data_IF_607269325587
#
_entry.id   IF_607269325587
#
_cell.length_a   1.000
_cell.length_b   1.000
_cell.length_c   1.000
_cell.angle_alpha   90.00
_cell.angle_beta   90.00
_cell.angle_gamma   90.00
#
_symmetry.space_group_name_H-M   'P 1'
#
loop_
_entity.id
_entity.type
_entity.pdbx_description
1 polymer ?
#
# COMPACT_ATOMS: atom_id res chain seq x y z
N UNK A 1 -14.05 -22.29 13.56
CA UNK A 1 -12.75 -22.06 13.03
C UNK A 1 -12.67 -20.92 12.40
N UNK A 2 -11.78 -19.88 13.15
CA UNK A 2 -11.89 -18.17 13.08
C UNK A 2 -10.65 -18.13 11.78
N UNK A 3 -10.93 -17.67 10.74
CA UNK A 3 -9.66 -17.40 10.13
C UNK A 3 -9.68 -15.69 10.75
N UNK A 4 -8.45 -15.55 10.90
CA UNK A 4 -8.17 -13.77 10.96
C UNK A 4 -7.24 -13.34 9.47
N UNK A 5 -7.82 -12.59 8.99
CA UNK A 5 -6.98 -11.36 8.53
C UNK A 5 -6.17 -11.47 6.95
N UNK A 6 -7.33 -11.45 5.90
CA UNK A 6 -6.05 -11.73 4.66
C UNK A 6 -6.29 -10.58 3.97
N UNK A 7 -6.87 -9.96 4.59
CA UNK A 7 -7.02 -7.87 4.14
C UNK A 7 -5.84 -7.22 4.77
N UNK A 8 -5.17 -7.75 5.75
CA UNK A 8 -3.87 -6.70 6.68
C UNK A 8 -2.41 -6.56 5.57
N UNK A 9 -2.45 -8.41 5.10
CA UNK A 9 -1.57 -8.30 4.51
C UNK A 9 -0.92 -7.72 3.06
N UNK A 10 -2.06 -7.24 2.48
CA UNK A 10 -1.97 -6.63 1.15
C UNK A 10 -1.67 -5.07 1.34
N UNK A 11 -2.41 -4.49 2.23
CA UNK A 11 -2.45 -3.10 2.96
C UNK A 11 -0.40 -3.29 3.36
N UNK A 12 -0.31 -4.06 3.80
CA UNK A 12 1.13 -4.00 4.72
C UNK A 12 2.23 -4.06 3.75
N UNK A 13 1.96 -5.13 2.42
CA UNK A 13 3.38 -4.62 1.47
C UNK A 13 2.76 -3.37 0.53
N UNK A 14 2.03 -2.97 0.37
CA UNK A 14 1.97 -1.44 -0.30
C UNK A 14 2.49 -0.20 0.46
N UNK A 15 2.47 -0.24 1.91
CA UNK A 15 3.36 0.54 2.67
C UNK A 15 4.55 0.52 2.73
N UNK A 16 4.96 -0.90 2.91
CA UNK A 16 6.71 -1.06 3.47
C UNK A 16 6.98 -0.79 1.64
N UNK A 17 6.55 -0.73 0.48
CA UNK A 17 7.34 -0.45 -0.64
C UNK A 17 7.45 1.36 -0.76
N UNK A 18 6.37 1.77 0.05
CA UNK A 18 5.77 3.48 0.36
C UNK A 18 6.98 3.63 0.62
N UNK A 19 7.51 3.17 2.07
CA UNK A 19 8.32 3.28 3.00
C UNK A 19 9.59 3.15 2.01
N UNK A 20 10.26 2.05 1.59
CA UNK A 20 11.52 1.90 0.70
C UNK A 20 11.64 2.98 -0.37
N UNK A 21 11.06 3.82 -1.06
CA UNK A 21 10.75 4.39 -1.70
C UNK A 21 10.94 5.64 -1.91
N UNK A 22 10.41 5.67 -0.39
CA UNK A 22 10.47 7.45 0.32
C UNK A 22 12.10 7.40 0.84
N UNK A 23 13.04 6.18 1.37
CA UNK A 23 14.34 6.24 1.58
C UNK A 23 14.85 6.09 0.38
N UNK A 24 14.50 6.14 -0.94
CA UNK A 24 15.53 5.84 -2.15
C UNK A 24 16.49 7.34 -1.99
N UNK A 25 16.26 8.22 -2.01
CA UNK A 25 17.02 9.93 -2.67
C UNK A 25 17.72 10.02 -1.15
N UNK A 26 17.15 9.76 -0.16
CA UNK A 26 17.97 10.04 1.28
C UNK A 26 17.81 9.43 2.37
N UNK A 27 18.60 9.10 3.74
CA UNK A 27 18.23 9.07 4.72
C UNK A 27 16.92 10.12 5.61
N UNK A 28 15.84 9.13 6.42
CA UNK A 28 15.00 10.10 6.83
C UNK A 28 14.33 9.66 8.24
N UNK A 29 14.19 10.66 9.17
CA UNK A 29 12.41 10.33 10.39
C UNK A 29 11.62 9.77 10.54
N UNK A 30 11.30 9.37 11.12
CA UNK A 30 9.72 8.59 10.96
C UNK A 30 8.28 9.69 10.48
N UNK A 31 9.12 10.98 11.26
CA UNK A 31 8.26 12.07 10.79
C UNK A 31 8.13 12.50 9.49
N UNK A 32 9.57 12.63 8.60
CA UNK A 32 9.78 12.59 7.07
C UNK A 32 9.38 11.84 6.12
N UNK A 33 9.29 10.75 6.78
CA UNK A 33 8.58 9.58 6.20
C UNK A 33 7.31 9.21 5.97
N UNK A 34 6.46 9.77 7.10
CA UNK A 34 4.82 9.75 7.07
C UNK A 34 4.93 11.19 5.90
N UNK A 35 5.76 12.48 6.13
CA UNK A 35 5.12 13.29 4.97
C UNK A 35 5.84 13.17 3.34
N UNK A 36 6.65 12.20 3.54
CA UNK A 36 6.80 12.12 2.09
C UNK A 36 5.86 11.11 1.36
N UNK A 37 5.12 9.92 2.20
CA UNK A 37 4.33 8.85 1.90
C UNK A 37 2.64 10.14 1.61
N UNK A 38 2.50 11.10 2.41
CA UNK A 38 1.56 11.61 1.94
C UNK A 38 1.89 12.93 1.15
N UNK A 39 2.93 13.43 0.43
CA UNK A 39 3.49 13.72 -1.07
C UNK A 39 3.10 13.07 -1.78
N UNK A 40 3.64 11.57 -1.78
CA UNK A 40 3.68 10.88 -2.88
C UNK A 40 1.60 10.87 -3.05
N UNK A 41 0.88 10.86 -2.13
CA UNK A 41 -0.26 10.44 -2.37
C UNK A 41 -0.65 12.04 -2.85
N UNK A 42 0.18 12.76 -2.76
CA UNK A 42 -0.74 14.25 -3.06
C UNK A 42 -1.88 15.10 -2.13
N UNK A 43 -1.15 14.51 -0.99
CA UNK A 43 -2.39 15.20 0.58
C UNK A 43 -3.36 13.83 0.73
N UNK A 44 -3.78 12.87 -0.49
CA UNK A 44 -5.14 12.60 -0.11
C UNK A 44 -5.22 11.11 0.90
N UNK A 45 -3.86 11.00 0.95
CA UNK A 45 -3.71 10.05 2.19
C UNK A 45 -2.33 10.34 3.50
N UNK A 46 -2.70 10.31 4.55
CA UNK A 46 -1.44 10.10 5.23
C UNK A 46 -1.56 9.10 6.50
N UNK A 47 -0.42 7.79 6.00
CA UNK A 47 -0.37 7.06 7.37
C UNK A 47 0.15 7.52 8.75
N UNK A 48 -0.83 6.79 9.29
CA UNK A 48 -0.49 6.94 11.03
C UNK A 48 0.65 6.56 11.66
N UNK A 49 0.96 7.12 12.75
CA UNK A 49 2.13 6.86 13.25
C UNK A 49 2.36 5.57 14.16
N UNK A 50 1.04 5.16 14.54
CA UNK A 50 1.06 4.02 14.57
C UNK A 50 0.92 2.87 13.60
N UNK A 51 0.95 3.04 12.62
CA UNK A 51 1.12 2.09 11.36
C UNK A 51 2.73 2.06 10.73
N UNK A 52 2.71 2.96 11.16
CA UNK A 52 4.47 4.00 10.75
C UNK A 52 5.82 2.70 11.45
N UNK A 53 5.83 3.43 12.85
CA UNK A 53 6.59 2.95 13.45
C UNK A 53 6.89 1.56 14.04
N UNK A 54 5.76 0.80 14.48
CA UNK A 54 6.09 -0.91 14.50
C UNK A 54 6.31 -1.45 13.31
N UNK A 55 6.13 -0.83 11.82
CA UNK A 55 6.69 -1.34 10.38
C UNK A 55 7.96 -0.90 10.37
N UNK A 56 8.53 0.18 10.70
CA UNK A 56 9.94 0.29 10.60
C UNK A 56 10.91 -0.45 11.75
N UNK A 57 10.37 -0.83 12.44
CA UNK A 57 10.87 -1.85 13.72
C UNK A 57 10.97 -3.01 13.27
N UNK A 58 10.01 -3.55 12.10
CA UNK A 58 9.76 -4.74 11.55
C UNK A 58 11.22 -4.62 10.65
N UNK A 59 11.26 -3.71 9.80
CA UNK A 59 12.06 -3.67 8.34
C UNK A 59 13.59 -3.32 9.11
N UNK A 60 13.99 -2.71 9.98
CA UNK A 60 14.85 -2.96 10.62
C UNK A 60 15.58 -4.08 11.44
N UNK A 61 14.66 -5.25 11.83
CA UNK A 61 14.69 -6.46 11.85
C UNK A 61 14.84 -7.04 10.98
N UNK A 62 14.65 -6.99 9.88
CA UNK A 62 14.92 -8.09 8.47
C UNK A 62 15.69 -7.18 7.74
N UNK A 63 16.41 -6.54 8.22
CA UNK A 63 17.70 -5.87 7.22
C UNK A 63 17.03 -4.67 6.11
N UNK A 64 15.82 -4.58 5.87
CA UNK A 64 15.72 -3.71 4.51
C UNK A 64 15.75 -2.70 4.73
N UNK A 65 16.36 -1.81 6.10
CA UNK A 65 16.20 -0.48 6.55
C UNK A 65 17.28 -0.70 7.85
N UNK A 66 18.02 0.25 7.83
CA UNK A 66 19.02 0.64 8.95
C UNK A 66 18.47 2.30 9.82
N UNK A 67 18.49 2.19 11.04
CA UNK A 67 18.22 2.83 11.78
C UNK A 67 20.17 3.65 12.01
N UNK A 68 20.06 4.77 11.62
CA UNK A 68 21.14 5.36 11.81
C UNK A 68 21.44 6.38 13.92
N UNK A 69 22.34 6.48 13.84
CA UNK A 69 22.42 6.99 15.04
C UNK A 69 21.89 8.56 15.45
N UNK A 70 21.53 9.31 14.72
CA UNK A 70 20.77 10.73 14.02
C UNK A 70 19.28 10.37 14.73
N UNK A 71 19.26 9.20 14.58
CA UNK A 71 17.57 8.58 14.57
C UNK A 71 16.75 8.57 12.92
N UNK A 72 17.61 8.27 12.02
CA UNK A 72 16.79 8.62 10.73
C UNK A 72 16.72 7.27 10.17
N UNK A 73 16.29 6.43 9.12
CA UNK A 73 16.01 5.18 8.64
C UNK A 73 16.92 5.72 7.45
N UNK A 74 17.74 4.68 6.75
CA UNK A 74 18.05 4.62 5.34
C UNK A 74 18.26 3.15 4.67
N UNK A 75 18.12 2.90 3.11
CA UNK A 75 17.58 1.71 2.94
C UNK A 75 19.19 0.73 2.65
N UNK A 76 19.15 -0.49 2.77
CA UNK A 76 20.07 -1.07 2.78
C UNK A 76 20.57 -1.72 1.63
N UNK A 77 21.40 -2.64 0.95
CA UNK A 77 21.45 -3.20 -0.22
C UNK A 77 19.89 -4.23 -0.32
N UNK A 78 20.14 -4.81 0.06
CA UNK A 78 18.92 -5.71 0.22
C UNK A 78 17.55 -5.08 0.24
N UNK A 79 17.12 -3.63 0.92
CA UNK A 79 15.88 -2.90 0.79
C UNK A 79 15.94 -2.28 -0.47
N UNK A 80 16.65 -1.77 -1.47
CA UNK A 80 17.21 -1.04 -2.55
C UNK A 80 16.53 -2.44 -3.71
N UNK A 81 17.37 -3.82 -3.50
CA UNK A 81 16.60 -4.98 -4.15
C UNK A 81 15.34 -5.17 -3.99
N UNK A 82 14.62 -4.82 -3.16
CA UNK A 82 13.28 -5.21 -2.66
C UNK A 82 12.28 -4.15 -3.74
N UNK A 83 13.29 -2.67 -4.30
CA UNK A 83 12.29 -1.50 -4.95
C UNK A 83 11.76 -2.07 -6.34
N UNK A 84 12.61 -3.26 -7.06
CA UNK A 84 12.91 -3.60 -8.30
C UNK A 84 11.02 -4.66 -8.22
N UNK A 85 11.44 -5.42 -6.88
CA UNK A 85 10.31 -6.87 -6.92
C UNK A 85 8.96 -6.24 -6.63
N UNK A 86 8.45 -4.75 -6.48
CA UNK A 86 7.02 -4.40 -6.26
C UNK A 86 6.47 -3.74 -7.72
N UNK A 87 7.59 -3.16 -8.15
CA UNK A 87 7.97 -2.38 -10.04
C UNK A 87 6.99 -3.72 -10.72
N UNK A 88 7.37 -4.81 -10.36
CA UNK A 88 7.13 -5.91 -10.69
C UNK A 88 5.83 -6.59 -10.40
N UNK A 89 5.44 -6.25 -8.97
CA UNK A 89 4.14 -7.08 -9.17
C UNK A 89 2.45 -5.93 -9.18
N UNK A 90 3.08 -5.91 -10.96
CA UNK A 90 1.61 -5.24 -11.66
C UNK A 90 1.19 -7.08 -12.20
N UNK A 91 -0.12 -7.31 -11.85
CA UNK A 91 -0.55 -8.66 -12.45
C UNK A 91 -0.01 -8.63 -13.90
N UNK A 92 0.72 -9.88 -13.98
CA UNK A 92 1.69 -9.69 -15.23
C UNK A 92 0.65 -10.52 -16.61
N UNK A 93 -0.38 -11.16 -15.78
CA UNK A 93 -1.75 -11.18 -17.09
C UNK A 93 -2.34 -10.97 -16.59
N UNK A 94 -3.66 -10.86 -17.94
CA UNK A 94 -5.10 -10.80 -17.85
C UNK A 94 -6.05 -11.17 -16.57
N UNK A 95 -5.59 -12.89 -16.03
CA UNK A 95 -6.00 -13.43 -14.78
C UNK A 95 -5.60 -12.90 -13.81
N UNK A 96 -4.37 -12.49 -13.25
CA UNK A 96 -3.95 -11.85 -12.09
C UNK A 96 -4.58 -10.60 -11.85
N UNK A 97 -5.10 -9.61 -13.05
CA UNK A 97 -5.49 -8.18 -13.36
C UNK A 97 -7.10 -8.92 -12.44
N UNK A 98 -7.95 -9.83 -13.32
CA UNK A 98 -9.42 -10.12 -12.74
C UNK A 98 -8.91 -10.19 -11.14
N UNK A 99 -8.27 -11.37 -11.10
CA UNK A 99 -7.83 -11.74 -9.39
C UNK A 99 -7.74 -10.78 -8.47
N UNK A 100 -6.94 -9.83 -9.02
CA UNK A 100 -6.65 -8.75 -8.25
C UNK A 100 -8.34 -7.44 -8.38
N UNK A 101 -8.89 -7.29 -9.27
CA UNK A 101 -9.60 -6.85 -9.28
C UNK A 101 -11.50 -7.43 -8.60
N UNK A 102 -11.52 -8.71 -8.06
CA UNK A 102 -12.42 -9.61 -7.52
C UNK A 102 -11.97 -8.59 -6.20
N UNK A 103 -10.73 -8.95 -5.72
CA UNK A 103 -10.07 -8.98 -4.41
C UNK A 103 -10.91 -7.21 -3.52
N UNK A 104 -11.01 -6.51 -4.37
CA UNK A 104 -10.78 -4.97 -4.54
C UNK A 104 -12.54 -4.92 -4.63
N UNK A 105 -13.05 -5.87 -5.28
CA UNK A 105 -14.77 -5.94 -5.27
C UNK A 105 -15.35 -5.98 -4.02
N UNK A 106 -15.01 -7.14 -3.88
CA UNK A 106 -15.09 -7.71 -2.27
C UNK A 106 -14.64 -6.74 -1.20
N UNK A 107 -13.95 -6.14 -1.04
CA UNK A 107 -13.28 -5.13 -0.47
C UNK A 107 -14.58 -3.86 -0.28
N UNK A 108 -14.63 -3.64 -1.34
CA UNK A 108 -15.83 -2.41 -2.02
C UNK A 108 -17.25 -3.07 -1.70
N UNK A 109 -17.46 -4.22 -0.97
CA UNK A 109 -19.18 -4.69 -0.70
C UNK A 109 -18.74 -4.85 0.95
N UNK A 110 -18.11 -5.52 1.56
CA UNK A 110 -17.72 -5.22 2.56
C UNK A 110 -17.26 -3.89 3.26
N UNK A 111 -17.38 -3.11 3.04
CA UNK A 111 -16.84 -1.87 3.01
C UNK A 111 -18.33 -0.88 2.66
N UNK A 112 -19.24 -1.35 2.01
CA UNK A 112 -20.66 -0.92 1.82
C UNK A 112 -21.33 -1.46 3.30
N UNK A 113 -21.15 -2.61 3.81
CA UNK A 113 -21.70 -2.89 5.31
C UNK A 113 -21.19 -2.54 6.23
N UNK A 114 -19.77 -2.24 6.17
CA UNK A 114 -19.47 -1.20 7.80
C UNK A 114 -19.57 -0.13 7.47
N UNK A 115 -18.80 1.18 6.17
CA UNK A 115 -18.63 1.59 6.41
C UNK A 115 -19.09 2.83 5.34
N UNK A 116 -20.53 2.63 5.19
CA UNK A 116 -21.29 3.08 3.75
C UNK A 116 -20.93 4.42 3.68
N UNK A 117 -20.30 5.31 4.17
CA UNK A 117 -20.35 6.89 4.02
C UNK A 117 -19.29 7.50 3.62
N UNK A 118 -17.94 5.84 3.22
CA UNK A 118 -16.64 6.17 2.81
C UNK A 118 -16.89 5.97 1.14
N UNK A 119 -17.99 5.41 1.19
CA UNK A 119 -18.62 4.93 0.03
C UNK A 119 -19.11 6.00 -1.20
N UNK A 120 -19.92 6.82 -0.51
CA UNK A 120 -20.52 8.10 -1.58
C UNK A 120 -20.31 9.03 -2.18
N UNK A 121 -19.23 9.34 -1.76
CA UNK A 121 -18.26 10.14 -2.77
C UNK A 121 -17.40 9.39 -4.29
N UNK A 122 -17.44 8.42 -4.03
CA UNK A 122 -17.30 7.14 -4.90
C UNK A 122 -17.98 6.22 -5.97
N UNK A 123 -19.86 6.46 -5.49
CA UNK A 123 -20.05 5.68 -6.10
C UNK A 123 -20.36 5.98 -7.95
N UNK A 124 -20.31 7.39 -7.98
CA UNK A 124 -20.47 7.73 -10.01
C UNK A 124 -19.25 6.89 -10.40
N UNK A 125 -17.95 7.03 -9.76
CA UNK A 125 -16.97 6.37 -10.31
C UNK A 125 -16.63 4.75 -10.18
N UNK A 126 -17.40 4.07 -9.41
CA UNK A 126 -17.46 2.75 -8.98
C UNK A 126 -18.09 2.57 -10.17
N UNK A 127 -19.53 2.97 -10.83
CA UNK A 127 -20.54 2.70 -11.85
C UNK A 127 -19.89 3.49 -12.88
N UNK A 128 -18.77 4.42 -13.58
CA UNK A 128 -18.50 4.24 -14.79
C UNK A 128 -17.49 3.73 -14.83
N UNK A 129 -16.93 2.86 -13.81
CA UNK A 129 -15.84 1.80 -14.07
C UNK A 129 -16.32 0.47 -14.15
N UNK A 130 -17.44 0.43 -13.96
CA UNK A 130 -18.18 -0.99 -14.06
C UNK A 130 -19.13 -1.13 -15.59
N UNK A 131 -19.46 0.09 -16.08
CA UNK A 131 -20.04 0.51 -17.16
C UNK A 131 -18.64 -0.04 -18.01
N UNK A 132 -17.10 0.80 -17.98
CA UNK A 132 -16.90 0.45 -18.91
C UNK A 132 -16.09 -1.00 -19.34
N UNK A 133 -16.31 -2.04 -17.88
CA UNK A 133 -15.85 -3.34 -17.66
C UNK A 133 -16.96 -4.16 -18.55
N UNK A 134 -17.52 -3.64 -18.41
CA UNK A 134 -18.48 -4.69 -19.24
C UNK A 134 -18.69 -4.43 -20.59
N UNK A 135 -18.30 -3.63 -21.27
CA UNK A 135 -17.80 -3.07 -22.38
C UNK A 135 -16.84 -3.67 -22.61
N UNK A 136 -15.67 -4.24 -22.27
CA UNK A 136 -14.83 -5.52 -22.94
C UNK A 136 -15.23 -6.82 -22.83
N UNK A 137 -16.24 -6.83 -22.38
CA UNK A 137 -16.66 -8.42 -22.24
C UNK A 137 -17.66 -8.88 -23.31
N UNK A 138 -18.20 -7.62 -24.01
CA UNK A 138 -18.91 -7.58 -24.91
C UNK A 138 -18.88 -8.01 -26.20
#
# INVERSE_FOLDING_TARGET
MIHPGSGHWRHRRGLRYLVLASLRESPKNGVEIIRSLEDMSMGFWRPSPGSIYPLLATMVEEGLIRKREDGKYELTEEGRGHLGIVAESRPSTPEEMLREMEIYVEYFQDLKVTEPVKLEGLKERIRSLGEKLLKVGS
#
